data_IF_551539713239
#
_entry.id   IF_551539713239
#
_cell.length_a   1.000
_cell.length_b   1.000
_cell.length_c   1.000
_cell.angle_alpha   90.00
_cell.angle_beta   90.00
_cell.angle_gamma   90.00
#
_symmetry.space_group_name_H-M   'P 1'
#
loop_
_entity.id
_entity.type
_entity.pdbx_description
1 polymer ?
#
# COMPACT_ATOMS: atom_id res chain seq x y z
N UNK A 1 -14.33 -27.35 -13.23
CA UNK A 1 -13.24 -26.66 -12.21
C UNK A 1 -12.79 -27.37 -11.02
N UNK A 2 -11.92 -27.93 -10.75
CA UNK A 2 -11.54 -28.57 -9.15
C UNK A 2 -10.97 -27.26 -8.40
N UNK A 3 -11.35 -27.00 -7.57
CA UNK A 3 -11.04 -25.77 -6.35
C UNK A 3 -9.59 -26.73 -5.36
N UNK A 4 -9.31 -26.07 -4.90
CA UNK A 4 -8.33 -26.27 -3.53
C UNK A 4 -9.29 -25.86 -2.45
N UNK A 5 -9.63 -26.89 -1.64
CA UNK A 5 -10.32 -26.75 -0.24
C UNK A 5 -9.92 -25.37 0.44
N UNK A 6 -10.52 -24.19 1.24
CA UNK A 6 -10.14 -23.29 1.79
C UNK A 6 -8.98 -24.00 3.17
N UNK A 7 -7.79 -23.17 3.23
CA UNK A 7 -6.79 -23.70 4.15
C UNK A 7 -7.17 -23.40 5.28
N UNK A 8 -6.26 -24.15 6.34
CA UNK A 8 -6.38 -23.75 7.76
C UNK A 8 -6.50 -21.84 7.99
N UNK A 9 -7.30 -21.21 8.76
CA UNK A 9 -6.52 -19.51 8.63
C UNK A 9 -5.34 -19.81 9.82
N UNK A 10 -4.52 -19.67 9.66
CA UNK A 10 -2.97 -19.80 10.22
C UNK A 10 -2.48 -18.33 10.68
N UNK A 11 -3.28 -17.37 9.91
CA UNK A 11 -2.64 -15.69 10.07
C UNK A 11 -2.73 -15.49 11.32
N UNK A 12 -3.41 -15.83 12.83
CA UNK A 12 -2.67 -15.68 13.99
C UNK A 12 -1.10 -16.11 14.08
N UNK A 13 -0.64 -17.39 13.99
CA UNK A 13 0.28 -17.51 14.23
C UNK A 13 1.48 -17.34 13.48
N UNK A 14 0.79 -17.30 12.01
CA UNK A 14 2.18 -16.48 11.04
C UNK A 14 2.02 -14.48 11.90
N UNK A 15 1.22 -13.84 12.05
CA UNK A 15 1.26 -12.67 12.48
C UNK A 15 2.12 -12.63 13.76
N UNK A 16 2.46 -13.24 15.11
CA UNK A 16 2.60 -13.94 15.71
C UNK A 16 3.90 -14.10 15.76
N UNK A 17 4.29 -15.06 15.08
CA UNK A 17 5.67 -15.44 14.56
C UNK A 17 6.13 -14.66 14.18
N UNK A 18 5.71 -14.19 12.74
CA UNK A 18 6.84 -12.55 12.10
C UNK A 18 6.69 -11.65 13.34
N UNK A 19 5.97 -11.07 14.13
CA UNK A 19 6.36 -10.11 15.28
C UNK A 19 7.52 -10.40 15.64
N UNK A 20 7.49 -11.66 16.54
CA UNK A 20 8.22 -12.61 17.33
C UNK A 20 9.56 -12.64 16.73
N UNK A 21 9.75 -13.17 15.91
CA UNK A 21 11.17 -13.04 15.21
C UNK A 21 11.72 -11.68 14.50
N UNK A 22 10.88 -10.79 14.14
CA UNK A 22 11.40 -9.11 14.13
C UNK A 22 11.94 -8.60 15.21
N UNK A 23 11.60 -8.53 16.47
CA UNK A 23 11.59 -8.52 17.75
C UNK A 23 12.73 -8.83 18.10
N UNK A 24 12.91 -9.89 17.76
CA UNK A 24 13.94 -10.33 18.17
C UNK A 24 15.39 -9.92 17.79
N UNK A 25 15.16 -9.14 16.33
CA UNK A 25 16.42 -8.79 15.52
C UNK A 25 16.22 -7.14 15.80
N UNK A 26 15.74 -6.21 16.35
CA UNK A 26 14.75 -4.90 16.26
C UNK A 26 14.29 -5.17 17.75
N UNK A 27 14.63 -4.42 18.74
CA UNK A 27 13.99 -4.19 20.20
C UNK A 27 13.12 -3.01 19.90
N UNK A 28 13.29 -2.25 19.02
CA UNK A 28 12.68 -0.99 18.83
C UNK A 28 11.32 -0.85 18.31
N UNK A 29 10.84 -2.30 17.67
CA UNK A 29 9.03 -2.70 17.04
C UNK A 29 8.36 -2.59 18.23
N UNK A 30 7.55 -1.76 18.55
CA UNK A 30 6.79 -2.17 19.65
C UNK A 30 5.78 -2.06 19.61
N UNK A 31 4.95 -2.35 18.31
CA UNK A 31 3.15 -3.04 17.71
C UNK A 31 3.81 -3.44 16.70
N UNK A 32 3.16 -4.65 16.19
CA UNK A 32 2.22 -5.09 14.57
C UNK A 32 0.83 -4.70 14.85
N UNK A 33 0.92 -4.04 12.95
CA UNK A 33 -0.90 -4.02 12.82
C UNK A 33 -0.94 -4.86 11.56
N UNK A 34 -1.69 -4.60 10.87
CA UNK A 34 -1.83 -5.38 9.25
C UNK A 34 -2.89 -4.39 8.65
N UNK A 35 -3.26 -4.51 7.40
CA UNK A 35 -4.38 -3.21 6.61
C UNK A 35 -5.36 -4.91 6.72
N UNK A 36 -6.63 -4.05 7.01
CA UNK A 36 -7.73 -4.71 7.33
C UNK A 36 -8.01 -5.96 8.15
N UNK A 37 -9.31 -6.02 8.47
CA UNK A 37 -9.39 -7.07 9.98
C UNK A 37 -8.90 -8.30 9.90
N UNK A 38 -9.14 -8.97 10.99
CA UNK A 38 -8.72 -10.61 10.62
C UNK A 38 -9.85 -11.12 9.83
N UNK A 39 -10.94 -10.92 9.91
CA UNK A 39 -12.36 -11.26 8.68
C UNK A 39 -11.89 -11.15 7.30
N UNK A 40 -10.73 -9.90 6.87
CA UNK A 40 -10.78 -9.61 5.92
C UNK A 40 -10.23 -10.23 5.22
N UNK A 41 -9.04 -11.10 6.07
CA UNK A 41 -7.67 -11.96 5.77
C UNK A 41 -8.33 -13.94 5.45
N UNK A 42 -8.05 -13.76 4.09
CA UNK A 42 -8.73 -14.55 3.14
C UNK A 42 -7.77 -15.98 3.23
N UNK A 43 -7.48 -17.17 4.30
CA UNK A 43 -6.21 -18.46 3.84
C UNK A 43 -5.79 -18.48 2.76
N UNK A 44 -4.53 -18.63 2.20
CA UNK A 44 -4.20 -18.88 1.23
C UNK A 44 -4.21 -18.00 -0.23
N UNK A 45 -5.69 -16.65 0.25
CA UNK A 45 -5.77 -15.45 -0.99
C UNK A 45 -4.99 -14.66 -0.83
N UNK A 46 -5.72 -14.07 0.51
CA UNK A 46 -4.71 -12.85 0.84
C UNK A 46 -3.24 -12.94 1.48
N UNK A 47 -2.36 -12.14 0.73
CA UNK A 47 -0.80 -11.67 1.54
C UNK A 47 -1.41 -10.52 3.32
N UNK A 48 -0.57 -10.65 4.01
CA UNK A 48 -0.57 -9.89 5.00
C UNK A 48 0.34 -8.15 5.03
N UNK A 49 -0.45 -7.54 4.29
CA UNK A 49 -0.06 -5.75 4.92
C UNK A 49 0.70 -5.47 5.77
N UNK A 50 1.47 -6.16 6.38
CA UNK A 50 2.07 -5.97 7.71
C UNK A 50 2.60 -4.41 7.57
N UNK A 51 2.15 -3.38 9.37
CA UNK A 51 2.61 -2.41 9.45
C UNK A 51 3.28 -2.26 10.88
N UNK A 52 4.35 -1.95 11.09
CA UNK A 52 5.38 -1.68 12.59
C UNK A 52 4.78 -0.30 12.92
N UNK A 53 4.30 -0.45 14.35
CA UNK A 53 4.62 1.02 14.90
C UNK A 53 5.86 0.73 15.93
N UNK A 54 6.89 1.88 15.78
CA UNK A 54 8.61 1.55 16.27
C UNK A 54 8.61 2.90 17.25
N UNK A 55 9.72 3.05 18.10
CA UNK A 55 9.68 3.65 19.11
C UNK A 55 10.19 5.03 18.57
N UNK A 56 9.48 6.16 19.45
CA UNK A 56 9.76 7.46 18.63
C UNK A 56 11.40 7.94 18.80
N UNK A 57 12.69 7.40 19.30
CA UNK A 57 13.58 6.99 19.14
C UNK A 57 14.37 6.79 18.00
N UNK A 58 13.69 6.30 16.92
CA UNK A 58 14.46 5.70 16.03
C UNK A 58 15.26 7.01 15.31
N UNK A 59 16.34 6.77 14.71
CA UNK A 59 17.41 7.35 14.27
C UNK A 59 17.54 7.13 12.37
N UNK A 60 17.90 7.38 11.45
CA UNK A 60 18.22 7.76 10.19
C UNK A 60 18.95 5.90 10.03
N UNK A 61 19.59 5.74 10.93
CA UNK A 61 20.77 4.45 11.15
C UNK A 61 19.64 3.92 11.57
N UNK A 62 19.09 4.17 12.42
CA UNK A 62 18.55 2.73 12.87
C UNK A 62 17.27 2.21 11.81
N UNK A 63 16.67 3.33 10.98
CA UNK A 63 16.04 3.09 9.54
C UNK A 63 16.91 1.77 8.93
N UNK A 64 17.58 2.68 8.24
CA UNK A 64 19.05 1.77 7.78
C UNK A 64 19.08 0.14 8.38
N UNK A 65 19.46 -0.03 9.63
CA UNK A 65 19.72 -1.38 9.80
C UNK A 65 18.19 -1.74 9.89
N UNK A 66 17.01 -1.34 10.03
CA UNK A 66 15.99 -2.32 10.53
C UNK A 66 15.31 -3.23 9.44
N UNK A 67 15.65 -2.27 8.14
CA UNK A 67 15.37 -2.74 6.87
C UNK A 67 16.10 -3.79 6.18
N UNK A 68 17.19 -4.16 6.44
CA UNK A 68 17.95 -5.29 6.69
C UNK A 68 17.90 -6.22 7.15
N UNK A 69 17.50 -5.87 8.59
CA UNK A 69 16.99 -6.87 9.45
C UNK A 69 15.75 -7.41 9.53
N UNK A 70 14.66 -6.67 8.67
CA UNK A 70 13.82 -7.24 8.55
C UNK A 70 13.43 -8.07 6.48
N UNK A 71 14.03 -7.36 5.85
CA UNK A 71 14.60 -8.74 4.35
C UNK A 71 14.84 -9.27 5.11
N UNK A 72 16.34 -9.87 5.83
CA UNK A 72 16.66 -11.13 6.50
C UNK A 72 15.88 -12.02 7.02
N UNK A 73 14.98 -11.26 8.24
CA UNK A 73 13.70 -11.87 8.94
C UNK A 73 12.99 -12.63 7.90
N UNK A 74 12.25 -11.73 6.92
CA UNK A 74 11.60 -11.99 5.92
C UNK A 74 11.88 -13.73 5.36
N UNK A 75 13.12 -13.54 4.80
CA UNK A 75 13.73 -14.32 3.95
C UNK A 75 13.94 -15.69 4.83
N UNK A 76 14.61 -15.90 5.79
CA UNK A 76 14.39 -16.76 6.37
C UNK A 76 13.30 -17.65 7.05
N UNK A 77 12.21 -16.68 7.35
CA UNK A 77 11.01 -17.56 7.59
C UNK A 77 9.69 -17.93 6.20
N UNK A 78 10.65 -17.03 4.98
CA UNK A 78 9.46 -17.70 3.56
C UNK A 78 10.23 -18.92 3.39
N UNK A 79 11.90 -19.27 3.59
CA UNK A 79 12.17 -20.13 3.71
C UNK A 79 11.97 -21.23 4.72
N UNK A 80 11.76 -21.01 5.57
CA UNK A 80 11.25 -22.00 6.90
C UNK A 80 9.73 -22.61 6.76
N UNK A 81 9.12 -21.47 6.37
CA UNK A 81 7.76 -21.79 6.22
C UNK A 81 6.73 -21.63 4.87
N UNK A 82 7.12 -22.57 3.79
CA UNK A 82 6.82 -22.25 2.57
C UNK A 82 5.16 -22.24 2.27
N UNK A 83 4.19 -23.09 3.37
CA UNK A 83 2.71 -22.62 3.37
C UNK A 83 2.48 -21.19 3.63
N UNK A 84 3.04 -20.38 4.09
CA UNK A 84 2.92 -18.92 3.91
C UNK A 84 3.43 -17.56 2.61
N UNK A 85 3.82 -18.24 1.64
CA UNK A 85 4.54 -17.72 1.28
C UNK A 85 3.61 -16.54 0.46
N UNK A 86 2.33 -16.52 0.41
CA UNK A 86 0.94 -15.37 0.39
C UNK A 86 1.31 -14.53 1.08
N UNK A 87 1.26 -15.12 2.17
CA UNK A 87 1.17 -13.92 3.58
C UNK A 87 2.48 -13.04 3.42
N UNK A 88 3.87 -13.38 2.97
CA UNK A 88 5.24 -13.45 2.84
C UNK A 88 5.37 -12.55 1.70
N UNK A 89 4.23 -12.12 0.54
CA UNK A 89 4.34 -11.42 -0.96
C UNK A 89 4.79 -10.30 -1.02
N UNK A 90 4.60 -9.33 0.56
CA UNK A 90 5.42 -8.09 0.62
C UNK A 90 5.89 -8.34 1.48
N UNK A 91 7.02 -7.58 1.97
CA UNK A 91 8.02 -7.02 3.35
C UNK A 91 6.55 -6.17 3.98
N UNK A 92 6.66 -5.40 4.89
CA UNK A 92 5.96 -4.14 5.91
C UNK A 92 6.33 -3.24 4.78
N UNK A 93 4.74 -2.31 5.16
CA UNK A 93 4.49 -1.50 4.08
C UNK A 93 5.24 0.19 4.68
N UNK A 94 4.07 0.66 5.21
CA UNK A 94 4.28 1.98 5.82
C UNK A 94 4.52 1.96 7.14
N UNK A 95 5.82 2.27 7.94
CA UNK A 95 6.18 2.06 9.06
C UNK A 95 6.23 3.29 10.11
N UNK A 96 5.92 3.41 11.08
CA UNK A 96 5.79 5.02 12.19
C UNK A 96 6.55 4.73 13.22
N UNK A 97 7.35 5.74 13.71
CA UNK A 97 7.25 6.06 14.74
C UNK A 97 5.81 5.91 15.84
N UNK A 98 5.49 6.16 17.02
CA UNK A 98 4.27 6.64 17.73
C UNK A 98 3.41 8.10 17.62
N UNK A 99 4.75 8.75 17.72
CA UNK A 99 4.92 10.44 17.38
C UNK A 99 4.26 10.60 15.74
N UNK A 100 4.81 9.69 14.94
CA UNK A 100 4.31 10.10 13.65
C UNK A 100 2.75 9.48 13.38
N UNK A 101 2.32 8.66 14.36
CA UNK A 101 1.14 7.84 13.80
C UNK A 101 -0.10 8.78 14.12
N UNK A 102 0.26 9.68 15.46
CA UNK A 102 -0.31 10.72 16.16
C UNK A 102 -0.70 11.93 15.62
N UNK A 103 0.33 12.53 14.94
CA UNK A 103 0.60 13.73 14.47
C UNK A 103 -0.26 13.87 13.25
N UNK A 104 -0.98 15.03 13.39
CA UNK A 104 -1.74 15.85 12.00
C UNK A 104 -0.97 16.24 10.93
N UNK A 105 0.30 16.46 10.93
CA UNK A 105 0.98 17.27 9.73
C UNK A 105 1.71 15.95 9.29
N UNK A 106 1.26 14.38 9.94
CA UNK A 106 1.67 13.61 9.28
C UNK A 106 0.38 12.38 8.97
N UNK A 107 -0.62 13.15 9.27
CA UNK A 107 -1.74 11.90 9.11
C UNK A 107 -2.03 11.03 7.94
N UNK A 108 -2.32 10.31 7.75
CA UNK A 108 -2.84 9.60 6.42
C UNK A 108 -3.92 8.87 6.66
N UNK A 109 -5.01 8.96 6.23
CA UNK A 109 -6.22 8.21 6.11
C UNK A 109 -6.47 6.57 6.33
N UNK A 110 -5.20 5.88 5.73
CA UNK A 110 -5.08 4.71 5.52
C UNK A 110 -5.17 4.23 7.29
N UNK A 111 -4.45 4.83 8.30
CA UNK A 111 -4.35 4.46 9.65
C UNK A 111 -5.54 4.22 10.39
N UNK A 112 -6.36 4.56 9.82
CA UNK A 112 -8.10 4.03 10.09
C UNK A 112 -7.91 2.53 10.15
N UNK A 113 -7.51 2.26 8.50
CA UNK A 113 -7.56 0.85 8.19
C UNK A 113 -6.84 -0.07 8.73
N UNK A 114 -6.15 0.05 9.90
CA UNK A 114 -5.23 -0.22 10.41
C UNK A 114 -5.87 -1.57 11.60
N UNK A 115 -5.45 -2.59 11.61
CA UNK A 115 -6.09 -3.39 12.57
C UNK A 115 -4.40 -3.90 13.52
N UNK A 116 -4.31 -3.30 15.10
CA UNK A 116 -3.53 -3.76 15.84
C UNK A 116 -3.25 -5.20 16.47
N UNK A 117 -2.34 -6.01 16.02
CA UNK A 117 -2.21 -7.46 16.71
C UNK A 117 -1.83 -7.45 18.12
N UNK A 118 -0.56 -7.35 17.61
CA UNK A 118 0.14 -7.46 19.04
C UNK A 118 0.82 -5.92 19.55
N UNK A 119 1.50 -5.94 20.91
CA UNK A 119 2.09 -4.86 21.06
C UNK A 119 2.29 -5.07 22.75
N UNK A 120 3.47 -4.34 23.23
CA UNK A 120 4.23 -4.60 24.77
C UNK A 120 3.82 -3.25 25.33
N UNK A 121 2.66 -2.12 24.77
CA UNK A 121 2.47 -1.58 25.44
C UNK A 121 0.67 -0.87 24.90
N UNK A 122 -0.06 -1.79 25.45
CA UNK A 122 -1.87 -1.53 25.72
C UNK A 122 -1.55 -0.43 25.60
N UNK A 123 -1.16 0.36 26.91
CA UNK A 123 -1.84 1.11 27.32
C UNK A 123 -1.52 2.68 25.70
N UNK A 124 -0.07 3.19 25.53
CA UNK A 124 0.61 3.89 24.79
C UNK A 124 -0.43 3.59 23.50
N UNK A 125 -0.55 2.25 23.35
CA UNK A 125 -1.35 2.23 21.82
C UNK A 125 -3.34 2.69 21.89
N UNK A 126 -3.22 2.35 22.92
CA UNK A 126 -4.94 2.90 23.40
C UNK A 126 -5.50 4.21 23.47
N UNK A 127 -4.08 4.90 23.69
CA UNK A 127 -3.41 6.33 23.90
C UNK A 127 -3.63 6.87 22.51
N UNK A 128 -2.78 6.45 21.54
CA UNK A 128 -3.02 6.55 20.40
C UNK A 128 -4.16 5.81 19.36
N UNK A 129 -5.36 5.33 19.47
CA UNK A 129 -6.50 5.19 18.51
C UNK A 129 -7.04 5.84 19.52
N UNK A 130 -7.26 6.26 20.60
CA UNK A 130 -8.35 7.47 20.93
C UNK A 130 -7.79 8.76 20.27
N UNK A 131 -6.36 8.86 20.11
CA UNK A 131 -5.99 9.94 19.50
C UNK A 131 -6.85 10.31 17.86
N UNK A 132 -6.77 8.89 17.31
CA UNK A 132 -6.63 9.23 15.66
C UNK A 132 -8.59 8.94 15.65
N UNK A 133 -9.17 8.54 16.78
CA UNK A 133 -10.59 8.12 16.74
C UNK A 133 -11.34 9.64 17.21
N UNK A 134 -10.63 10.86 17.93
CA UNK A 134 -11.21 11.79 17.95
C UNK A 134 -10.95 12.52 17.04
N UNK A 135 -10.31 12.24 15.94
CA UNK A 135 -9.51 13.24 14.66
C UNK A 135 -11.38 13.53 13.84
N UNK A 136 -11.31 14.56 13.43
CA UNK A 136 -12.56 15.16 12.70
C UNK A 136 -12.33 14.21 11.23
N UNK A 137 -13.71 14.03 10.34
CA UNK A 137 -13.54 13.75 9.06
C UNK A 137 -12.97 15.21 8.32
N UNK A 138 -12.07 15.37 7.82
CA UNK A 138 -11.56 16.37 6.86
C UNK A 138 -11.38 16.35 5.06
N UNK A 139 -10.64 17.49 4.52
CA UNK A 139 -10.40 17.32 3.20
C UNK A 139 -9.36 16.82 2.71
N UNK A 140 -8.76 15.90 3.98
CA UNK A 140 -7.46 15.01 3.70
C UNK A 140 -8.42 13.78 3.65
N UNK A 141 -8.85 13.31 4.46
CA UNK A 141 -9.91 12.01 4.53
C UNK A 141 -10.74 11.52 2.91
N UNK A 142 -11.31 13.03 2.45
CA UNK A 142 -12.05 12.76 1.34
C UNK A 142 -11.50 12.66 -0.04
N UNK A 143 -10.27 13.51 0.10
CA UNK A 143 -9.36 13.55 -0.99
C UNK A 143 -8.48 11.74 -1.29
N UNK A 144 -8.44 11.31 0.12
CA UNK A 144 -7.59 9.92 -0.29
C UNK A 144 -8.64 9.10 -0.65
N UNK A 145 -10.30 8.61 -0.20
CA UNK A 145 -10.69 8.20 -0.87
C UNK A 145 -11.63 8.30 -2.22
N UNK A 146 -11.60 9.60 -2.56
CA UNK A 146 -11.93 9.85 -4.10
C UNK A 146 -10.78 9.56 -4.98
N UNK A 147 -9.36 9.41 -4.57
CA UNK A 147 -8.82 9.36 -5.25
C UNK A 147 -8.31 7.63 -5.55
N UNK A 148 -9.07 6.98 -4.30
CA UNK A 148 -8.74 5.74 -4.76
C UNK A 148 -10.38 5.12 -5.06
N UNK A 149 -11.43 5.83 -5.18
CA UNK A 149 -12.37 5.40 -5.84
C UNK A 149 -12.07 5.56 -7.23
N UNK A 150 -11.41 6.90 -7.70
CA UNK A 150 -11.26 7.06 -8.95
C UNK A 150 -10.36 6.24 -9.66
N UNK A 151 -9.12 5.83 -9.15
CA UNK A 151 -8.27 5.02 -9.51
C UNK A 151 -8.82 3.54 -10.23
N UNK A 152 -10.09 2.57 -9.52
CA UNK A 152 -10.33 1.66 -9.36
C UNK A 152 -12.01 1.34 -10.18
N UNK A 153 -12.24 3.32 -10.67
CA UNK A 153 -13.62 2.86 -11.20
C UNK A 153 -13.74 2.40 -12.58
N UNK A 154 -14.84 1.74 -12.64
CA UNK A 154 -15.01 1.12 -13.82
C UNK A 154 -15.05 -0.60 -13.86
N UNK A 155 -14.92 -1.06 -15.01
CA UNK A 155 -14.91 -2.26 -15.26
C UNK A 155 -13.76 -2.75 -15.01
N UNK A 156 -13.40 -4.36 -14.88
CA UNK A 156 -12.47 -4.89 -14.50
C UNK A 156 -11.46 -5.03 -15.51
N UNK A 157 -10.14 -4.54 -15.20
CA UNK A 157 -8.79 -4.57 -16.24
C UNK A 157 -8.77 -6.17 -15.84
N UNK A 158 -8.60 -7.07 -16.84
CA UNK A 158 -8.49 -8.18 -16.86
C UNK A 158 -6.81 -8.58 -16.74
N UNK A 159 -5.81 -7.28 -17.53
CA UNK A 159 -4.51 -7.38 -16.88
C UNK A 159 -4.15 -7.29 -15.66
N UNK A 160 -4.91 -6.49 -15.10
CA UNK A 160 -4.25 -5.93 -13.88
C UNK A 160 -3.92 -7.18 -12.52
N UNK A 161 -3.20 -7.31 -11.87
CA UNK A 161 -2.97 -7.95 -10.63
C UNK A 161 -3.00 -9.40 -10.63
N UNK A 162 -2.17 -9.95 -11.07
CA UNK A 162 -1.40 -11.25 -11.42
C UNK A 162 -1.42 -12.51 -10.36
N UNK A 163 -2.01 -13.73 -10.50
CA UNK A 163 -1.46 -14.20 -9.44
C UNK A 163 -0.41 -14.67 -8.90
N UNK A 164 0.10 -13.87 -7.64
CA UNK A 164 1.29 -14.52 -7.20
C UNK A 164 1.42 -14.85 -6.32
N UNK A 165 2.46 -16.43 -6.17
CA UNK A 165 2.48 -16.63 -4.60
C UNK A 165 1.41 -17.55 -4.24
N UNK A 166 0.65 -17.78 -4.72
CA UNK A 166 -0.67 -18.46 -4.70
C UNK A 166 -1.25 -19.85 -4.36
N UNK A 167 0.09 -20.47 -4.75
CA UNK A 167 0.27 -21.99 -5.27
C UNK A 167 -0.77 -22.89 -6.24
N UNK A 168 -1.70 -23.75 -4.84
CA UNK A 168 -2.66 -24.26 -5.38
C UNK A 168 -4.09 -23.55 -5.13
N UNK A 169 -4.03 -22.36 -4.93
CA UNK A 169 -5.03 -21.47 -4.53
C UNK A 169 -5.53 -20.37 -5.73
N UNK A 170 -4.61 -20.67 -6.62
CA UNK A 170 -4.49 -19.77 -7.71
C UNK A 170 -5.45 -19.66 -8.85
N UNK A 171 -6.22 -20.97 -8.57
CA UNK A 171 -7.56 -21.00 -9.09
C UNK A 171 -9.02 -20.64 -8.64
N UNK A 172 -8.33 -20.00 -7.86
CA UNK A 172 -9.38 -18.76 -7.08
C UNK A 172 -9.05 -17.20 -7.43
N UNK A 173 -8.22 -17.27 -7.95
CA UNK A 173 -7.88 -15.53 -7.73
C UNK A 173 -8.48 -14.62 -8.70
N UNK A 174 -8.74 -15.41 -9.46
CA UNK A 174 -9.66 -14.46 -10.54
C UNK A 174 -10.90 -13.78 -9.93
N UNK A 175 -11.84 -14.95 -9.23
CA UNK A 175 -12.70 -13.70 -8.99
C UNK A 175 -12.63 -13.49 -7.68
N UNK A 176 -11.39 -13.65 -7.03
CA UNK A 176 -10.96 -12.47 -5.34
C UNK A 176 -10.29 -11.28 -5.70
N UNK A 177 -9.63 -11.38 -6.59
CA UNK A 177 -8.97 -9.80 -7.34
C UNK A 177 -10.30 -8.87 -7.60
N UNK A 178 -11.04 -9.20 -8.73
CA UNK A 178 -12.48 -8.61 -9.12
C UNK A 178 -13.16 -8.20 -7.84
N UNK A 179 -13.53 -8.83 -6.74
CA UNK A 179 -14.61 -8.70 -5.36
C UNK A 179 -13.66 -7.75 -4.80
N UNK A 180 -12.22 -8.42 -4.45
CA UNK A 180 -12.08 -7.85 -3.36
C UNK A 180 -10.52 -7.19 -3.58
N UNK A 181 -9.89 -6.51 -4.71
CA UNK A 181 -8.69 -5.91 -5.64
C UNK A 181 -9.25 -5.06 -5.96
N UNK A 182 -10.30 -5.05 -6.69
CA UNK A 182 -11.01 -4.20 -7.97
C UNK A 182 -12.45 -3.42 -7.90
N UNK A 183 -12.94 -4.39 -7.41
CA UNK A 183 -14.67 -3.87 -6.86
C UNK A 183 -14.72 -3.08 -5.33
N UNK A 184 -14.32 -3.88 -4.51
CA UNK A 184 -14.17 -3.30 -3.09
C UNK A 184 -13.41 -2.03 -2.70
N UNK A 185 -12.63 -1.52 -3.36
CA UNK A 185 -11.24 -0.36 -2.92
C UNK A 185 -12.44 1.21 -3.41
N UNK A 186 -13.34 0.93 -4.60
CA UNK A 186 -14.01 2.26 -4.86
C UNK A 186 -15.36 2.20 -3.66
N UNK A 187 -16.20 0.73 -3.88
CA UNK A 187 -16.80 0.85 -2.67
C UNK A 187 -16.82 1.06 -1.48
N UNK A 188 -15.61 0.78 -0.65
CA UNK A 188 -15.50 1.29 0.41
C UNK A 188 -14.85 2.68 0.46
N UNK A 189 -14.53 3.45 -0.59
CA UNK A 189 -14.17 4.74 -0.42
C UNK A 189 -15.18 5.57 -0.23
N UNK A 190 -16.20 5.40 -1.16
CA UNK A 190 -17.44 5.96 -1.79
C UNK A 190 -18.25 5.63 -0.17
N UNK A 191 -18.38 4.28 0.79
CA UNK A 191 -19.11 4.55 1.85
C UNK A 191 -18.07 5.54 3.16
N UNK A 192 -16.60 5.63 3.10
CA UNK A 192 -16.36 6.03 3.67
C UNK A 192 -16.24 7.55 3.86
N UNK A 193 -16.90 7.86 2.61
CA UNK A 193 -17.05 9.60 1.89
C UNK A 193 -18.88 9.68 2.25
N UNK A 194 -19.31 8.96 2.49
CA UNK A 194 -20.78 9.06 2.29
C UNK A 194 -21.31 9.24 4.32
N UNK A 195 -20.34 7.86 4.69
CA UNK A 195 -20.55 7.71 6.75
C UNK A 195 -19.71 9.17 6.80
N UNK A 196 -19.35 10.44 5.96
CA UNK A 196 -17.84 10.88 6.90
C UNK A 196 -16.75 10.43 8.15
N UNK A 197 -16.93 9.29 7.97
CA UNK A 197 -15.81 8.21 8.73
C UNK A 197 -15.26 7.06 8.00
N UNK A 198 -13.74 7.09 8.55
CA UNK A 198 -13.04 5.48 8.14
C UNK A 198 -13.45 4.71 8.50
N UNK A 199 -13.59 3.82 7.78
CA UNK A 199 -14.22 2.30 8.02
C UNK A 199 -13.00 1.11 7.64
N UNK A 200 -12.61 0.60 9.06
CA UNK A 200 -11.89 -0.15 9.26
C UNK A 200 -11.57 -1.62 7.98
N UNK A 201 -12.54 -1.70 8.13
CA UNK A 201 -12.56 -3.24 6.90
C UNK A 201 -13.27 -3.11 5.82
N UNK A 202 -12.80 -3.98 4.63
CA UNK A 202 -13.48 -4.37 3.47
C UNK A 202 -14.61 -5.46 3.45
N UNK A 203 -14.89 -5.96 4.26
CA UNK A 203 -16.21 -6.87 4.66
C UNK A 203 -17.11 -5.67 4.93
N UNK A 204 -16.73 -5.14 6.47
CA UNK A 204 -17.56 -3.67 6.61
C UNK A 204 -18.06 -2.74 5.72
N UNK A 205 -17.43 -2.49 4.98
CA UNK A 205 -17.62 -1.37 3.88
C UNK A 205 -18.75 -2.37 2.74
N UNK A 206 -18.58 -3.67 2.54
CA UNK A 206 -19.82 -4.27 1.75
C UNK A 206 -20.88 -4.13 2.39
N UNK A 207 -21.05 -4.68 3.72
CA UNK A 207 -22.18 -4.65 4.72
C UNK A 207 -22.84 -2.77 4.73
N UNK A 208 -21.89 -2.15 4.98
CA UNK A 208 -22.55 -0.34 4.72
C UNK A 208 -22.70 -0.32 3.69
N UNK A 209 -22.09 -0.64 2.38
CA UNK A 209 -22.85 -0.15 0.99
C UNK A 209 -24.08 -1.06 0.92
N UNK A 210 -24.17 -2.13 0.91
CA UNK A 210 -25.74 -2.62 0.82
C UNK A 210 -26.88 -2.16 1.83
N UNK A 211 -26.76 -1.34 2.53
CA UNK A 211 -27.60 -0.89 3.55
C UNK A 211 -28.04 0.55 2.63
N UNK A 212 -26.55 1.39 2.19
CA UNK A 212 -27.11 2.42 1.55
C UNK A 212 -27.54 2.01 -0.21
N UNK A 213 -27.63 0.90 -0.53
CA UNK A 213 -27.96 0.76 -1.79
C UNK A 213 -28.54 -0.68 -2.20
N UNK A 214 -29.51 -0.73 -0.88
CA UNK A 214 -30.19 -2.57 -0.66
C UNK A 214 -30.86 -3.18 -2.48
N UNK A 215 -30.88 -2.62 -3.25
CA UNK A 215 -31.67 -2.82 -4.49
C UNK A 215 -30.43 -3.12 -5.65
N UNK A 216 -29.22 -3.21 -5.12
CA UNK A 216 -28.00 -3.02 -6.35
C UNK A 216 -28.01 -4.45 -6.75
N UNK A 217 -28.10 -5.09 -8.11
CA UNK A 217 -27.71 -6.84 -8.18
C UNK A 217 -27.02 -6.88 -7.99
N UNK A 218 -25.60 -6.53 -7.90
CA UNK A 218 -24.08 -7.34 -7.49
C UNK A 218 -24.02 -7.30 -5.83
N UNK A 219 -25.21 -7.59 -5.45
CA UNK A 219 -25.09 -8.25 -3.53
C UNK A 219 -25.36 -9.46 -3.57
N UNK A 220 -26.48 -10.05 -4.50
CA UNK A 220 -26.41 -11.25 -4.61
C UNK A 220 -25.51 -12.20 -5.11
N UNK A 221 -24.55 -12.06 -5.98
CA UNK A 221 -23.32 -12.47 -6.45
C UNK A 221 -22.11 -12.86 -5.67
N UNK A 222 -22.01 -11.51 -5.12
CA UNK A 222 -21.07 -11.02 -3.67
C UNK A 222 -21.11 -11.88 -3.06
N UNK A 223 -22.07 -12.03 -2.94
CA UNK A 223 -22.73 -12.71 -1.15
C UNK A 223 -22.66 -14.75 -1.49
N UNK A 224 -23.21 -14.90 -2.60
CA UNK A 224 -22.50 -16.21 -3.12
C UNK A 224 -21.23 -16.73 -3.09
N UNK A 225 -20.69 -15.79 -4.06
CA UNK A 225 -19.08 -15.84 -4.37
C UNK A 225 -18.71 -16.20 -3.44
N UNK A 226 -18.32 -14.90 -2.07
CA UNK A 226 -17.78 -14.96 -0.83
C UNK A 226 -18.27 -15.80 -0.20
N UNK A 227 -19.67 -16.84 -0.29
CA UNK A 227 -19.95 -17.45 1.14
C UNK A 227 -19.60 -18.98 0.32
N UNK A 228 -19.32 -19.09 -0.66
CA UNK A 228 -19.06 -20.55 -1.51
C UNK A 228 -17.13 -20.51 -1.41
N UNK A 229 -16.60 -19.32 -0.68
CA UNK A 229 -14.97 -19.16 -0.99
C UNK A 229 -14.71 -19.29 -2.39
N UNK A 230 -15.43 -18.84 -3.15
CA UNK A 230 -15.09 -18.64 -4.68
C UNK A 230 -14.86 -19.84 -5.21
N UNK A 231 -15.59 -20.54 -4.70
CA UNK A 231 -15.69 -22.29 -5.23
C UNK A 231 -17.18 -22.54 -6.22
N UNK A 232 -17.04 -21.49 -7.26
CA UNK A 232 -18.19 -21.95 -7.83
C UNK A 232 -17.72 -21.19 -9.38
N UNK A 233 -17.67 -22.42 -10.24
CA UNK A 233 -17.38 -22.80 -11.51
C UNK A 233 -18.32 -21.79 -12.51
N UNK A 234 -19.13 -21.73 -12.78
CA UNK A 234 -19.88 -20.70 -13.37
C UNK A 234 -19.33 -19.79 -13.77
N UNK A 235 -19.27 -18.96 -12.53
CA UNK A 235 -18.86 -17.28 -11.71
C UNK A 235 -17.08 -17.52 -13.40
N UNK A 236 -16.58 -18.34 -13.55
CA UNK A 236 -15.59 -18.03 -14.03
C UNK A 236 -15.33 -18.65 -15.20
N UNK A 237 -16.72 -18.29 -16.06
CA UNK A 237 -16.81 -19.32 -17.27
C UNK A 237 -17.55 -17.93 -18.30
N UNK A 238 -17.18 -17.61 -19.41
CA UNK A 238 -18.65 -16.89 -20.30
C UNK A 238 -19.35 -17.81 -20.74
N UNK A 239 -20.86 -16.51 -20.39
CA UNK A 239 -20.94 -15.30 -20.52
C UNK A 239 -21.26 -14.98 -19.42
N UNK A 240 -21.03 -15.55 -18.20
CA UNK A 240 -20.93 -15.17 -16.13
C UNK A 240 -20.31 -14.57 -16.51
N UNK A 241 -18.81 -14.77 -16.41
CA UNK A 241 -17.69 -14.07 -15.68
C UNK A 241 -17.87 -12.04 -16.59
N UNK A 242 -18.55 -11.99 -17.53
CA UNK A 242 -18.50 -10.54 -18.27
C UNK A 242 -19.97 -10.47 -17.98
N UNK A 243 -21.43 -11.02 -17.42
CA UNK A 243 -22.35 -10.30 -16.83
C UNK A 243 -22.09 -10.21 -15.32
N UNK A 244 -21.15 -11.08 -14.72
CA UNK A 244 -20.78 -10.23 -13.11
C UNK A 244 -19.82 -8.90 -13.46
N UNK A 245 -18.70 -8.89 -14.07
CA UNK A 245 -18.35 -7.35 -14.36
C UNK A 245 -19.41 -6.61 -14.91
N UNK A 246 -20.16 -6.45 -15.51
CA UNK A 246 -21.43 -5.47 -15.91
C UNK A 246 -21.72 -5.20 -15.06
N UNK A 247 -22.75 -6.25 -13.94
CA UNK A 247 -23.13 -5.79 -12.36
C UNK A 247 -22.34 -4.93 -11.89
N UNK A 248 -20.90 -5.74 -11.79
CA UNK A 248 -20.22 -4.51 -10.17
C UNK A 248 -20.18 -2.92 -11.44
N UNK A 249 -19.62 -3.06 -12.60
CA UNK A 249 -19.39 -1.94 -13.22
C UNK A 249 -20.56 -0.69 -13.02
N UNK A 250 -21.81 -1.25 -13.36
CA UNK A 250 -23.28 -0.36 -13.06
C UNK A 250 -23.67 -0.38 -11.58
N UNK A 251 -22.82 -1.43 -10.45
CA UNK A 251 -23.48 -0.65 -9.50
C UNK A 251 -22.03 0.26 -8.80
N UNK A 252 -21.20 0.68 -9.66
CA UNK A 252 -19.90 1.70 -8.98
C UNK A 252 -20.80 3.10 -9.88
N UNK A 253 -21.40 2.87 -10.94
CA UNK A 253 -22.00 4.02 -11.57
C UNK A 253 -23.15 4.75 -10.55
N UNK A 254 -24.17 3.62 -9.81
CA UNK A 254 -25.07 4.27 -9.17
C UNK A 254 -24.71 4.21 -7.65
N UNK A 255 -23.74 4.68 -7.54
CA UNK A 255 -22.65 4.57 -6.04
C UNK A 255 -22.03 6.05 -6.51
N UNK A 256 -21.43 6.20 -7.56
CA UNK A 256 -20.71 7.59 -8.38
C UNK A 256 -22.18 8.97 -7.85
N UNK A 257 -23.18 8.24 -8.75
CA UNK A 257 -24.37 9.24 -8.72
C UNK A 257 -25.08 9.83 -7.69
N UNK A 258 -24.99 9.06 -6.65
CA UNK A 258 -24.68 8.99 -4.86
C UNK A 258 -24.09 9.54 -4.28
N UNK A 259 -22.98 9.81 -4.42
CA UNK A 259 -21.58 10.13 -4.66
C UNK A 259 -20.93 11.61 -4.58
N UNK A 260 -21.26 12.11 -5.69
CA UNK A 260 -21.82 13.33 -6.51
C UNK A 260 -22.18 14.25 -5.16
N UNK A 261 -23.41 13.86 -4.54
CA UNK A 261 -24.13 15.01 -3.90
C UNK A 261 -23.55 15.14 -2.38
N UNK A 262 -22.67 14.45 -2.12
CA UNK A 262 -22.23 14.31 -0.77
C UNK A 262 -20.31 14.76 -1.09
N UNK A 263 -19.75 15.14 -1.50
CA UNK A 263 -18.27 15.16 -1.93
C UNK A 263 -17.98 16.87 -2.34
N UNK A 264 -17.03 17.63 -1.69
CA UNK A 264 -17.15 19.05 -1.37
C UNK A 264 -15.61 19.14 -2.46
N UNK A 265 -14.67 18.41 -3.22
CA UNK A 265 -13.77 18.57 -3.63
C UNK A 265 -14.07 18.36 -5.09
N UNK A 266 -15.04 18.07 -5.57
CA UNK A 266 -15.32 18.24 -6.58
C UNK A 266 -16.25 18.94 -7.47
N UNK A 267 -15.87 19.88 -8.28
CA UNK A 267 -17.18 20.17 -8.62
C UNK A 267 -18.34 19.96 -9.24
N UNK A 268 -19.52 21.13 -9.21
CA UNK A 268 -20.80 20.05 -9.59
C UNK A 268 -20.60 20.02 -11.23
N UNK A 269 -19.84 20.67 -12.06
CA UNK A 269 -20.28 20.86 -13.43
C UNK A 269 -19.34 19.23 -14.03
N UNK A 270 -18.72 18.85 -12.93
CA UNK A 270 -17.78 17.35 -13.47
C UNK A 270 -19.07 16.49 -13.69
N UNK A 271 -20.41 16.35 -12.74
CA UNK A 271 -21.32 15.77 -13.45
C UNK A 271 -20.50 14.31 -12.51
N UNK A 272 -21.00 13.09 -13.42
CA UNK A 272 -20.85 11.88 -12.91
C UNK A 272 -19.51 11.43 -14.11
N UNK A 273 -18.70 12.11 -14.51
CA UNK A 273 -17.55 12.01 -15.22
C UNK A 273 -16.41 11.69 -14.25
N UNK A 274 -15.67 10.30 -14.34
CA UNK A 274 -14.60 10.10 -13.83
C UNK A 274 -13.09 10.48 -14.13
N UNK A 275 -13.22 11.09 -15.58
CA UNK A 275 -12.35 11.79 -15.83
C UNK A 275 -12.19 13.28 -15.28
N UNK A 276 -13.35 13.57 -15.46
CA UNK A 276 -13.05 15.14 -14.64
C UNK A 276 -13.27 15.27 -13.27
N UNK A 277 -13.65 14.27 -12.81
CA UNK A 277 -13.33 14.10 -11.26
C UNK A 277 -11.78 13.88 -10.90
N UNK A 278 -11.07 12.82 -11.95
CA UNK A 278 -9.46 12.74 -11.34
C UNK A 278 -8.99 13.99 -12.01
N UNK A 279 -9.31 14.85 -12.90
CA UNK A 279 -9.02 16.26 -12.89
C UNK A 279 -8.90 17.10 -11.91
N UNK A 280 -10.03 17.35 -11.48
CA UNK A 280 -10.11 17.52 -10.57
C UNK A 280 -9.78 17.55 -9.06
N UNK A 281 -9.30 16.12 -8.87
CA UNK A 281 -8.77 15.85 -7.76
C UNK A 281 -6.94 16.27 -7.95
N UNK A 282 -6.72 16.32 -8.94
CA UNK A 282 -4.82 16.86 -9.64
C UNK A 282 -5.00 18.29 -9.29
N UNK A 283 -6.00 19.15 -9.34
CA UNK A 283 -5.87 20.41 -8.63
C UNK A 283 -6.00 20.93 -7.02
N UNK A 284 -6.72 19.75 -6.07
CA UNK A 284 -6.53 20.05 -4.95
C UNK A 284 -5.16 20.09 -4.35
N UNK A 285 -4.84 21.54 -3.39
CA UNK A 285 -3.77 21.92 -3.06
C UNK A 285 -3.47 20.47 -2.04
N UNK A 286 -2.59 19.90 -2.18
CA UNK A 286 -1.85 19.05 -1.82
C UNK A 286 -0.11 19.67 -1.08
N UNK A 287 -0.39 19.97 0.39
CA UNK A 287 1.16 20.04 1.20
C UNK A 287 2.29 19.42 0.74
N UNK A 288 2.99 20.74 0.24
CA UNK A 288 4.21 19.36 -0.82
C UNK A 288 5.26 19.00 0.19
N UNK A 289 5.32 19.54 1.65
CA UNK A 289 6.07 18.68 2.57
C UNK A 289 5.25 17.45 3.13
N UNK A 290 3.90 16.92 2.71
CA UNK A 290 3.23 15.62 2.53
C UNK A 290 3.80 15.05 1.23
N UNK A 291 3.83 15.02 0.47
CA UNK A 291 4.34 14.34 -0.78
C UNK A 291 5.82 13.77 -0.12
N UNK A 292 6.74 14.56 0.00
CA UNK A 292 7.85 14.12 0.28
C UNK A 292 7.87 12.99 1.57
N UNK A 293 7.53 13.80 2.70
CA UNK A 293 7.00 12.87 4.20
C UNK A 293 6.51 11.36 3.90
N UNK A 294 5.43 11.26 2.71
CA UNK A 294 4.80 9.93 2.22
C UNK A 294 5.93 9.11 1.53
N UNK A 295 6.49 9.45 0.75
CA UNK A 295 7.81 8.64 -0.28
C UNK A 295 8.78 8.49 0.83
N UNK A 296 9.19 9.83 1.54
CA UNK A 296 10.31 8.71 2.63
C UNK A 296 9.67 7.88 3.64
N UNK A 297 8.74 7.84 3.99
CA UNK A 297 7.94 6.79 4.73
C UNK A 297 8.16 5.25 3.79
N UNK A 298 7.29 5.61 2.79
CA UNK A 298 6.97 4.11 2.07
C UNK A 298 8.61 3.49 1.32
N UNK A 299 9.81 4.39 2.03
CA UNK A 299 10.93 3.78 1.34
C UNK A 299 12.11 3.28 2.41
N UNK A 300 11.64 3.66 3.73
CA UNK A 300 12.47 2.83 5.21
C UNK A 300 12.14 1.60 4.49
N UNK A 301 11.73 0.51 4.67
CA UNK A 301 11.96 -0.72 4.27
C UNK A 301 12.04 -1.43 2.97
N UNK A 302 12.65 -0.88 2.08
CA UNK A 302 12.23 -0.83 0.37
C UNK A 302 14.22 -1.95 0.18
N UNK A 303 15.55 -1.52 0.96
CA UNK A 303 16.42 -2.10 0.88
C UNK A 303 16.10 -3.27 1.45
N UNK A 304 15.26 -3.64 2.84
CA UNK A 304 15.47 -5.24 2.59
C UNK A 304 14.28 -5.91 2.11
N UNK A 305 13.48 -4.89 1.33
CA UNK A 305 12.54 -5.45 0.26
C UNK A 305 13.26 -5.95 -0.51
N UNK A 306 13.68 -5.34 -1.97
CA UNK A 306 14.73 -5.66 -2.28
C UNK A 306 15.66 -6.73 -2.73
N UNK A 307 16.30 -6.90 -1.27
CA UNK A 307 17.18 -7.73 -0.70
C UNK A 307 16.23 -9.36 -0.76
N UNK A 308 15.04 -9.25 -0.03
CA UNK A 308 14.31 -10.31 -0.22
C UNK A 308 13.91 -11.12 -1.03
N UNK A 309 13.64 -10.06 -2.49
CA UNK A 309 13.01 -10.14 -3.82
C UNK A 309 14.41 -10.83 -4.45
N UNK A 310 15.30 -10.22 -4.30
CA UNK A 310 16.41 -10.87 -5.21
C UNK A 310 17.29 -12.46 -4.50
N UNK A 311 17.17 -12.68 -3.49
CA UNK A 311 17.46 -13.71 -2.66
C UNK A 311 16.09 -14.95 -2.19
N UNK A 312 14.95 -14.59 -2.63
CA UNK A 312 13.69 -15.23 -2.51
C UNK A 312 14.11 -16.99 -3.02
N UNK A 313 13.62 -18.31 -1.73
CA UNK A 313 13.74 -19.28 -2.11
C UNK A 313 12.66 -19.53 -3.77
N UNK A 314 13.37 -20.97 -4.03
CA UNK A 314 12.89 -21.52 -5.90
C UNK A 314 11.38 -21.15 -5.78
N UNK A 315 10.45 -21.45 -3.94
CA UNK A 315 8.92 -21.68 -4.60
C UNK A 315 8.21 -20.18 -4.07
N UNK A 316 8.77 -19.10 -4.03
CA UNK A 316 8.23 -17.63 -4.46
C UNK A 316 8.73 -17.02 -5.79
N UNK A 317 7.71 -16.86 -5.97
CA UNK A 317 8.35 -15.87 -7.33
C UNK A 317 8.26 -14.41 -7.14
N UNK A 318 9.14 -13.57 -7.40
CA UNK A 318 9.74 -12.24 -6.94
C UNK A 318 9.49 -11.06 -8.76
N UNK A 319 9.64 -11.91 -9.79
CA UNK A 319 10.03 -11.55 -11.02
C UNK A 319 9.18 -10.25 -11.39
N UNK A 320 8.08 -10.58 -10.60
CA UNK A 320 6.70 -9.21 -11.25
C UNK A 320 6.45 -8.18 -9.94
N UNK A 321 6.85 -8.55 -8.92
CA UNK A 321 7.45 -8.05 -8.09
C UNK A 321 8.66 -6.99 -7.94
N UNK A 322 9.49 -7.87 -8.03
CA UNK A 322 10.65 -6.51 -8.54
C UNK A 322 10.09 -5.52 -9.47
N UNK A 323 9.41 -5.90 -10.48
CA UNK A 323 8.99 -5.07 -11.66
C UNK A 323 8.17 -3.87 -11.25
N UNK A 324 7.53 -4.59 -10.23
CA UNK A 324 6.53 -3.31 -9.92
C UNK A 324 7.27 -2.18 -9.11
N UNK A 325 8.17 -2.68 -8.15
CA UNK A 325 9.02 -2.00 -7.36
C UNK A 325 9.61 -0.92 -8.22
N UNK A 326 10.31 -1.46 -9.51
CA UNK A 326 11.48 -1.40 -10.27
C UNK A 326 10.69 -0.17 -11.27
N UNK A 327 9.63 -0.08 -11.70
CA UNK A 327 8.74 0.81 -11.98
C UNK A 327 7.77 1.88 -11.59
N UNK A 328 8.51 2.11 -9.87
CA UNK A 328 7.55 2.94 -9.51
C UNK A 328 8.89 3.86 -8.45
N UNK A 329 9.80 3.16 -8.13
CA UNK A 329 10.81 4.00 -6.59
C UNK A 329 11.83 4.77 -7.52
N UNK A 330 12.13 4.87 -8.84
CA UNK A 330 12.44 5.75 -9.11
C UNK A 330 11.48 7.41 -9.07
N UNK A 331 10.91 7.46 -9.82
CA UNK A 331 9.73 8.39 -9.77
C UNK A 331 9.21 8.76 -8.08
N UNK A 332 8.72 7.63 -7.13
CA UNK A 332 8.13 7.83 -5.95
C UNK A 332 9.62 8.18 -4.68
N UNK A 333 10.67 7.98 -4.90
CA UNK A 333 11.61 8.30 -3.93
C UNK A 333 12.65 9.20 -4.17
N UNK A 334 12.61 9.53 -5.31
CA UNK A 334 13.45 10.52 -5.89
C UNK A 334 13.04 11.34 -7.20
N UNK A 335 12.63 10.99 -7.76
CA UNK A 335 12.37 12.18 -9.11
C UNK A 335 11.20 13.14 -8.25
N UNK A 336 10.00 13.07 -7.37
CA UNK A 336 9.00 13.58 -7.19
C UNK A 336 9.63 14.36 -5.87
N UNK A 337 10.38 13.63 -4.78
CA UNK A 337 10.63 14.29 -3.41
C UNK A 337 12.21 15.30 -3.56
N UNK A 338 13.08 15.32 -4.24
CA UNK A 338 13.99 15.81 -4.98
C UNK A 338 13.04 16.89 -5.66
N UNK A 339 12.32 16.84 -6.55
CA UNK A 339 11.85 18.62 -7.39
C UNK A 339 11.33 18.98 -6.53
N UNK A 340 10.39 18.19 -5.56
CA UNK A 340 9.52 18.96 -4.62
C UNK A 340 10.36 19.58 -3.56
N UNK A 341 11.62 19.17 -3.39
CA UNK A 341 11.88 19.82 -2.18
C UNK A 341 12.84 21.21 -2.85
N UNK A 342 13.43 20.56 -3.77
CA UNK A 342 13.97 22.08 -4.86
C UNK A 342 12.95 23.26 -4.93
N UNK A 343 12.14 22.94 -5.50
CA UNK A 343 11.02 23.90 -5.80
C UNK A 343 10.27 24.77 -4.37
N UNK A 344 10.57 23.75 -3.34
CA UNK A 344 9.93 24.28 -1.56
C UNK A 344 11.34 25.52 -1.03
N UNK A 345 12.34 24.95 -1.55
CA UNK A 345 13.79 25.69 -1.59
C UNK A 345 14.05 26.95 -2.16
N UNK A 346 13.83 26.80 -3.03
CA UNK A 346 14.17 27.77 -3.79
C UNK A 346 13.16 28.59 -4.77
N UNK A 347 11.91 28.12 -5.27
CA UNK A 347 11.21 28.49 -5.86
C UNK A 347 10.98 28.10 -7.27
N UNK A 348 12.47 27.45 -7.55
CA UNK A 348 12.79 26.86 -9.10
C UNK A 348 12.02 25.18 -9.42
N UNK A 349 11.30 25.30 -10.34
CA UNK A 349 10.96 23.81 -11.19
C UNK A 349 12.26 23.29 -11.86
N UNK A 350 12.83 22.19 -11.59
CA UNK A 350 13.89 21.47 -12.20
C UNK A 350 13.09 19.94 -13.20
N UNK A 351 13.51 20.15 -14.52
CA UNK A 351 13.32 18.69 -15.00
C UNK A 351 13.80 17.23 -14.35
N UNK A 352 14.75 17.49 -14.15
CA UNK A 352 16.18 16.78 -13.71
C UNK A 352 16.50 16.76 -12.44
N UNK A 353 16.07 16.51 -11.28
CA UNK A 353 16.61 16.31 -10.06
C UNK A 353 18.29 16.24 -9.89
N UNK A 354 18.98 15.16 -10.62
CA UNK A 354 20.39 15.15 -10.67
C UNK A 354 21.02 16.14 -10.77
N UNK A 355 20.69 16.97 -11.37
CA UNK A 355 20.93 18.39 -11.83
C UNK A 355 21.67 19.35 -10.23
N UNK A 356 20.79 19.31 -9.35
CA UNK A 356 20.70 19.95 -8.57
C UNK A 356 21.71 18.98 -7.11
N UNK A 357 21.62 18.22 -7.15
CA UNK A 357 22.77 17.19 -6.50
C UNK A 357 23.67 18.24 -5.76
N UNK A 358 24.61 18.36 -7.02
CA UNK A 358 25.91 19.01 -6.51
C UNK A 358 25.76 20.40 -6.11
N UNK A 359 24.35 20.83 -5.83
CA UNK A 359 23.87 22.47 -4.61
C UNK A 359 23.77 22.06 -3.50
N UNK A 360 23.23 20.84 -3.19
CA UNK A 360 23.09 20.34 -1.74
C UNK A 360 24.00 19.89 -1.49
N UNK A 361 25.20 19.96 -2.03
CA UNK A 361 26.60 19.27 -1.41
C UNK A 361 27.52 19.73 -0.64
N UNK A 362 27.41 19.61 0.30
CA UNK A 362 27.99 20.34 2.18
C UNK A 362 27.46 21.31 2.75
N UNK A 363 26.06 21.53 2.25
CA UNK A 363 25.87 22.45 2.82
C UNK A 363 23.99 21.39 3.44
N UNK A 364 23.71 20.47 2.92
CA UNK A 364 22.76 19.71 3.55
C UNK A 364 22.83 18.24 2.72
N UNK A 365 23.49 17.66 2.22
CA UNK A 365 24.07 16.47 2.04
C UNK A 365 25.64 16.59 1.78
N UNK A 366 26.00 15.13 2.43
CA UNK A 366 27.69 14.43 2.21
C UNK A 366 27.50 14.60 1.29
N UNK A 367 29.29 13.94 0.42
CA UNK A 367 29.34 13.80 -0.49
C UNK A 367 28.76 12.22 -0.66
N UNK A 368 28.84 11.32 0.49
CA UNK A 368 28.51 10.16 0.15
C UNK A 368 26.71 10.15 -0.19
N UNK A 369 26.19 10.79 -0.05
CA UNK A 369 24.77 10.81 0.03
C UNK A 369 24.16 11.02 -1.61
N UNK A 370 25.23 12.06 -1.88
CA UNK A 370 24.82 12.91 -3.42
C UNK A 370 25.42 11.85 -4.13
N UNK A 371 26.68 11.03 -4.08
CA UNK A 371 27.30 10.07 -5.27
C UNK A 371 25.79 8.84 -4.65
N UNK A 372 25.90 8.35 -3.88
CA UNK A 372 24.48 7.20 -3.85
C UNK A 372 23.38 7.71 -4.30
N UNK A 373 23.10 8.52 -4.21
CA UNK A 373 21.88 9.42 -4.42
C UNK A 373 21.67 9.05 -6.14
N UNK A 374 23.10 10.20 -6.79
CA UNK A 374 23.23 10.07 -8.25
C UNK A 374 23.52 8.13 -8.55
N UNK A 375 23.80 7.58 -7.85
CA UNK A 375 23.78 6.36 -8.30
C UNK A 375 22.42 5.36 -8.00
N UNK A 376 21.46 5.50 -7.01
CA UNK A 376 20.10 5.14 -7.18
C UNK A 376 19.35 5.89 -8.43
N UNK A 377 19.73 7.31 -8.61
CA UNK A 377 18.95 7.57 -9.69
C UNK A 377 19.16 6.77 -10.88
N UNK A 378 20.49 6.64 -11.04
CA UNK A 378 21.17 5.28 -12.83
C UNK A 378 20.46 4.50 -12.92
N UNK A 379 20.11 3.77 -11.50
CA UNK A 379 19.54 2.20 -11.36
C UNK A 379 18.35 2.23 -11.47
N UNK A 380 17.22 3.08 -11.64
CA UNK A 380 16.13 3.45 -11.46
C UNK A 380 15.57 3.89 -12.62
N UNK A 381 16.12 3.97 -13.88
CA UNK A 381 15.38 4.10 -15.01
C UNK A 381 14.00 4.20 -15.46
N UNK A 382 13.83 5.22 -16.01
CA UNK A 382 12.10 4.83 -16.73
C UNK A 382 11.84 3.44 -17.10
N UNK A 383 12.75 2.98 -17.70
CA UNK A 383 12.81 1.48 -18.29
C UNK A 383 14.54 1.30 -18.22
N UNK A 384 14.24 -0.03 -18.29
CA UNK A 384 15.17 -1.18 -17.50
C UNK A 384 14.97 -2.15 -18.87
N UNK A 385 15.97 -2.81 -18.79
CA UNK A 385 16.40 -3.95 -19.44
C UNK A 385 15.75 -5.64 -19.23
N UNK A 386 14.77 -6.29 -20.06
CA UNK A 386 13.99 -7.35 -19.21
C UNK A 386 15.14 -8.29 -19.17
N UNK A 387 14.78 -9.15 -17.97
CA UNK A 387 15.78 -10.09 -17.52
C UNK A 387 16.99 -9.42 -16.05
N UNK A 388 16.97 -8.55 -16.14
CA UNK A 388 17.60 -7.42 -15.35
C UNK A 388 17.60 -7.31 -14.06
N UNK A 389 15.93 -7.72 -13.54
CA UNK A 389 15.50 -7.22 -12.37
C UNK A 389 16.24 -7.23 -11.04
N UNK A 390 16.79 -9.00 -11.28
CA UNK A 390 17.28 -9.15 -10.29
C UNK A 390 19.15 -8.68 -9.90
N UNK A 391 19.76 -8.24 -10.76
CA UNK A 391 20.83 -7.64 -10.61
C UNK A 391 20.47 -6.00 -10.20
N UNK A 392 19.58 -6.00 -11.11
CA UNK A 392 19.33 -3.90 -10.84
C UNK A 392 18.66 -4.22 -9.22
N UNK A 393 17.49 -5.14 -8.75
CA UNK A 393 17.58 -5.15 -7.48
C UNK A 393 18.94 -5.34 -6.07
N UNK A 394 19.36 -5.94 -6.39
CA UNK A 394 21.10 -5.96 -5.99
C UNK A 394 21.61 -5.03 -5.83
N UNK A 395 22.12 -4.26 -6.75
CA UNK A 395 22.73 -3.03 -7.42
C UNK A 395 22.37 -1.93 -6.68
N UNK A 396 20.48 -1.84 -6.29
CA UNK A 396 19.94 -0.86 -5.83
C UNK A 396 20.22 -1.30 -3.95
N UNK A 397 20.25 -2.20 -3.54
CA UNK A 397 20.39 -2.39 -2.20
C UNK A 397 22.03 -2.34 -1.81
N UNK A 398 22.84 -1.98 -2.20
CA UNK A 398 24.19 -1.77 -2.22
C UNK A 398 24.30 0.00 -1.96
N UNK A 399 23.28 0.46 -2.67
CA UNK A 399 23.42 2.15 -2.74
C UNK A 399 22.32 2.88 -1.61
N UNK A 400 21.75 1.74 -1.47
CA UNK A 400 20.22 2.28 -0.70
C UNK A 400 20.40 3.32 0.73
N UNK A 401 21.78 2.89 1.19
CA UNK A 401 21.37 3.29 2.47
C UNK A 401 21.91 4.88 2.65
N UNK A 402 22.91 5.40 1.36
CA UNK A 402 22.97 6.44 1.33
C UNK A 402 22.01 7.19 0.50
N UNK A 403 21.60 6.77 -0.18
CA UNK A 403 20.07 7.84 -0.89
C UNK A 403 18.88 7.77 -0.07
N UNK A 404 18.90 6.56 0.94
CA UNK A 404 17.75 6.96 1.94
C UNK A 404 18.57 7.85 2.77
N UNK A 405 19.30 7.93 3.28
CA UNK A 405 19.77 9.21 4.48
C UNK A 405 19.84 10.80 3.74
N UNK A 406 19.97 10.66 2.61
CA UNK A 406 19.63 11.92 1.39
C UNK A 406 18.20 12.18 2.25
N UNK A 407 17.29 11.07 1.53
CA UNK A 407 16.30 11.28 1.38
C UNK A 407 15.10 11.77 2.81
N UNK A 408 16.05 11.33 3.91
CA UNK A 408 15.33 11.60 5.04
C UNK A 408 16.04 13.05 5.30
N UNK A 409 17.16 13.85 5.31
CA UNK A 409 17.22 15.19 5.38
C UNK A 409 16.55 15.62 4.61
N UNK A 410 16.14 15.67 3.14
CA UNK A 410 14.99 16.48 2.77
C UNK A 410 13.78 16.25 3.18
N UNK A 411 13.55 15.65 3.46
CA UNK A 411 11.98 15.49 4.06
C UNK A 411 12.12 15.87 5.63
N UNK A 412 13.04 16.27 6.23
CA UNK A 412 13.18 16.81 7.84
C UNK A 412 13.50 18.08 7.67
N UNK A 413 13.81 19.06 6.63
CA UNK A 413 14.57 20.28 6.72
C UNK A 413 12.96 20.71 6.11
N UNK A 414 12.04 20.31 5.54
CA UNK A 414 10.70 21.00 4.83
C UNK A 414 9.71 21.43 6.20
#
# INVERSE_FOLDING_TARGET
>A
MKFAPRPENDFADYIRTYYEACRYHSDKIEAIAGKWMFRDLLPGMSDFDTRFVVNDGMTVDDWCQLSTVMGETHLRLCEKYPCWARNFEHLPGVNLTWSELTSERNYYPEYHQWTYYLTEDPKRLGAALDTLARRPWDEKDEYFHLKKFCLYFGRYNRTIDPAINLGVHENKYPLHSRIMHYFNPPVHSAVCVLEKQNICGKLDAYEIAERHFPDLRCWEPIREILHAHYEIPMWYEEPRLSQLEDVLEEALGVIMERLRDSVTLIPDEAGTDVGAWRAALQEVPVDPALVIFDNAKFSRLMKGRLHFYGNAPAHFDTTWLIQNELGRIGNSFFRTPFRTFWKIRTGETVDDPVAVLDELKGDLLSPSEVEGTKAFARLTPDEWEAGKEHEIAADIVEVFDEFFRALNKISEAV
#
